data_IF_924915301334
#
_entry.id   IF_924915301334
#
_cell.length_a   1.000
_cell.length_b   1.000
_cell.length_c   1.000
_cell.angle_alpha   90.00
_cell.angle_beta   90.00
_cell.angle_gamma   90.00
#
_symmetry.space_group_name_H-M   'P 1'
#
loop_
_entity.id
_entity.type
_entity.pdbx_description
1 polymer ?
#
# COMPACT_ATOMS: atom_id res chain seq x y z
N UNK A 1 8.06 7.91 -3.97
CA UNK A 1 6.19 8.42 -3.21
C UNK A 1 6.37 9.30 -1.79
N UNK A 2 7.66 8.79 -1.27
CA UNK A 2 7.01 9.28 0.50
C UNK A 2 7.04 10.62 0.93
N UNK A 3 8.01 11.31 0.49
CA UNK A 3 8.17 13.04 0.81
C UNK A 3 6.35 13.65 0.19
N UNK A 4 6.05 13.25 -1.11
CA UNK A 4 5.27 13.66 -0.88
C UNK A 4 3.74 13.04 0.09
N UNK A 5 3.67 12.16 0.14
CA UNK A 5 2.87 11.63 1.35
C UNK A 5 3.03 12.14 2.79
N UNK A 6 4.35 12.34 3.06
CA UNK A 6 4.47 12.85 4.31
C UNK A 6 4.23 14.12 4.35
N UNK A 7 4.38 15.11 3.36
CA UNK A 7 3.96 16.72 3.10
C UNK A 7 2.79 16.86 3.30
N UNK A 8 1.70 16.09 2.62
CA UNK A 8 0.24 15.58 2.41
C UNK A 8 -0.23 15.12 3.77
N UNK A 9 0.59 14.30 4.31
CA UNK A 9 -0.19 13.75 5.20
C UNK A 9 -1.49 14.12 6.15
N UNK A 10 -1.40 15.59 6.41
CA UNK A 10 -2.70 16.28 6.78
C UNK A 10 -3.87 16.21 6.11
N UNK A 11 -3.76 16.15 4.84
CA UNK A 11 -4.98 16.46 3.91
C UNK A 11 -5.18 14.69 3.17
N UNK A 12 -4.30 14.09 3.59
CA UNK A 12 -4.88 12.76 2.95
C UNK A 12 -5.76 11.83 3.52
N UNK A 13 -6.97 11.60 2.70
CA UNK A 13 -7.94 10.59 3.66
C UNK A 13 -8.33 9.54 2.82
N UNK A 14 -7.56 9.54 1.18
CA UNK A 14 -7.28 7.88 1.05
C UNK A 14 -6.81 8.03 0.05
N UNK A 15 -5.87 6.94 -0.35
CA UNK A 15 -4.88 6.47 -0.96
C UNK A 15 -5.36 5.90 -1.97
N UNK A 16 -4.60 5.80 -3.62
CA UNK A 16 -4.57 4.05 -4.56
C UNK A 16 -3.48 3.77 -4.03
N UNK A 17 -3.58 2.61 -3.46
CA UNK A 17 -2.45 1.66 -3.48
C UNK A 17 -1.83 0.85 -4.43
N UNK A 18 -0.88 1.34 -5.29
CA UNK A 18 -0.88 0.85 -6.38
C UNK A 18 0.24 -0.25 -6.17
N UNK A 19 -0.32 -1.42 -7.50
CA UNK A 19 0.97 -2.56 -7.09
C UNK A 19 1.21 -2.72 -8.34
N UNK A 20 2.48 -3.76 -8.82
CA UNK A 20 3.13 -4.15 -10.25
C UNK A 20 3.32 -5.63 -10.14
N UNK A 21 4.36 -5.68 -9.05
CA UNK A 21 5.44 -7.23 -8.80
C UNK A 21 5.48 -7.32 -7.57
N UNK A 22 5.20 -8.96 -7.51
CA UNK A 22 5.41 -9.07 -6.22
C UNK A 22 6.40 -9.97 -6.14
N UNK A 23 7.62 -10.19 -4.75
CA UNK A 23 8.55 -10.98 -4.62
C UNK A 23 7.73 -12.60 -4.28
N UNK A 24 8.87 -13.29 -3.89
CA UNK A 24 8.31 -14.72 -3.28
C UNK A 24 7.86 -14.67 -1.93
N UNK A 25 8.34 -13.51 -1.61
CA UNK A 25 7.59 -13.02 0.40
C UNK A 25 6.44 -12.36 -0.06
N UNK A 26 5.62 -12.20 -1.22
CA UNK A 26 4.38 -11.43 -1.52
C UNK A 26 4.50 -10.31 -0.79
N UNK A 27 5.68 -9.33 -1.13
CA UNK A 27 6.25 -7.98 -0.89
C UNK A 27 6.35 -7.20 -2.26
N UNK A 28 5.37 -5.83 -2.45
CA UNK A 28 5.66 -5.51 -3.92
C UNK A 28 7.09 -5.05 -4.25
N UNK A 29 7.31 -5.43 -5.13
CA UNK A 29 9.16 -4.78 -5.99
C UNK A 29 9.33 -3.60 -6.21
N UNK A 30 8.66 -2.30 -6.16
CA UNK A 30 8.46 -1.21 -6.56
C UNK A 30 8.32 -0.10 -5.65
N UNK A 31 7.00 -0.53 -4.81
CA UNK A 31 7.20 0.52 -3.42
C UNK A 31 6.76 -0.45 -2.71
N UNK A 32 7.54 0.21 -1.38
CA UNK A 32 8.25 0.08 0.10
C UNK A 32 6.81 0.11 0.80
N UNK A 33 5.52 -0.45 1.19
CA UNK A 33 4.47 -0.22 1.71
C UNK A 33 4.76 -0.20 3.20
N UNK A 34 5.44 -1.15 4.02
CA UNK A 34 5.66 -0.62 5.05
C UNK A 34 6.10 0.86 5.51
N UNK A 35 7.07 0.99 4.56
CA UNK A 35 7.09 2.77 4.81
C UNK A 35 6.26 3.33 4.51
N UNK A 36 5.37 3.12 3.26
CA UNK A 36 4.37 4.07 2.93
C UNK A 36 2.79 4.32 4.25
N UNK A 37 2.75 2.92 4.45
CA UNK A 37 1.93 2.78 5.50
C UNK A 37 2.39 3.34 6.96
N UNK A 38 3.19 3.25 7.20
CA UNK A 38 3.68 3.88 8.33
C UNK A 38 4.11 5.61 8.50
N UNK A 39 3.97 6.15 7.48
CA UNK A 39 3.72 7.09 7.16
C UNK A 39 2.23 7.90 7.09
N UNK A 40 1.52 6.93 6.47
CA UNK A 40 -0.32 7.75 6.76
C UNK A 40 -0.76 6.98 7.79
N UNK A 41 -0.43 6.35 8.40
CA UNK A 41 -0.44 5.86 9.99
C UNK A 41 -0.83 7.11 10.70
N UNK A 42 0.20 8.20 10.41
CA UNK A 42 0.10 9.00 11.48
C UNK A 42 -0.78 10.53 10.41
N UNK A 43 -1.19 10.22 9.42
CA UNK A 43 -1.94 10.95 8.82
C UNK A 43 -3.66 11.11 9.54
N UNK A 44 -3.79 12.44 10.19
CA UNK A 44 -5.10 12.15 11.00
C UNK A 44 -6.27 11.93 10.25
N UNK A 45 -6.17 12.12 9.08
CA UNK A 45 -7.82 12.02 8.03
C UNK A 45 -8.02 10.60 7.25
N UNK A 46 -6.89 10.11 7.37
CA UNK A 46 -6.68 8.99 6.43
C UNK A 46 -7.73 7.51 7.02
N UNK A 47 -8.33 7.03 5.71
CA UNK A 47 -9.46 5.92 6.01
C UNK A 47 -9.38 5.09 5.04
N UNK A 48 -9.49 5.17 3.62
CA UNK A 48 -9.48 4.41 3.05
C UNK A 48 -8.04 4.22 2.05
N UNK A 49 -7.39 2.82 2.17
CA UNK A 49 -6.91 2.21 0.84
C UNK A 49 -7.60 2.06 -0.07
N UNK A 50 -7.70 2.28 -1.60
CA UNK A 50 -7.94 1.49 -2.66
C UNK A 50 -6.96 0.40 -2.97
N UNK A 51 -7.38 -0.55 -3.50
CA UNK A 51 -6.51 -1.48 -4.21
C UNK A 51 -6.26 -1.60 -5.69
N UNK A 52 -5.57 -1.38 -6.19
CA UNK A 52 -5.23 -1.31 -7.67
C UNK A 52 -3.80 -1.87 -8.17
N UNK A 53 -4.18 -2.92 -8.73
CA UNK A 53 -3.60 -3.78 -9.86
C UNK A 53 -2.88 -3.61 -11.16
N UNK A 54 -1.96 -3.15 -11.29
CA UNK A 54 -1.81 -2.80 -13.00
C UNK A 54 -0.51 -3.29 -13.63
N UNK A 55 -0.01 -4.42 -12.74
CA UNK A 55 1.06 -5.61 -13.39
C UNK A 55 0.31 -6.60 -14.30
N UNK A 56 1.51 -7.41 -15.72
CA UNK A 56 0.86 -8.24 -16.32
C UNK A 56 0.93 -9.80 -16.41
N UNK A 57 1.94 -9.74 -15.42
CA UNK A 57 2.38 -11.11 -14.49
C UNK A 57 1.49 -12.60 -14.48
N UNK A 58 0.50 -11.37 -13.84
CA UNK A 58 -0.49 -12.47 -12.95
C UNK A 58 -2.09 -11.96 -13.09
N UNK A 59 -3.34 -12.38 -13.01
CA UNK A 59 -4.29 -12.25 -13.12
C UNK A 59 -4.56 -11.03 -12.45
N UNK A 60 -5.72 -9.47 -12.43
CA UNK A 60 -5.59 -8.58 -12.17
C UNK A 60 -7.04 -8.88 -11.11
N UNK A 61 -7.33 -9.89 -10.57
CA UNK A 61 -8.32 -10.57 -9.67
C UNK A 61 -6.87 -10.89 -8.74
N UNK A 62 -6.29 -11.67 -8.92
CA UNK A 62 -4.93 -12.15 -8.14
C UNK A 62 -3.93 -10.94 -7.75
N UNK A 63 -3.54 -10.15 -8.59
CA UNK A 63 -3.41 -8.88 -8.23
C UNK A 63 -3.85 -8.03 -7.54
N UNK A 64 -5.11 -7.95 -7.26
CA UNK A 64 -5.85 -7.25 -6.27
C UNK A 64 -6.46 -7.88 -4.83
N UNK A 65 -6.11 -9.34 -4.90
CA UNK A 65 -6.05 -10.05 -3.76
C UNK A 65 -4.88 -10.16 -2.91
N UNK A 66 -3.80 -10.09 -3.68
CA UNK A 66 -1.90 -9.79 -3.16
C UNK A 66 -1.62 -8.81 -2.61
N UNK A 67 -2.16 -7.47 -3.49
CA UNK A 67 -2.31 -6.39 -3.02
C UNK A 67 -3.06 -6.08 -1.25
N UNK A 68 -4.08 -6.67 -0.79
CA UNK A 68 -4.86 -6.49 0.06
C UNK A 68 -4.22 -7.00 1.24
N UNK A 69 -3.68 -8.42 0.87
CA UNK A 69 -3.04 -9.39 1.62
C UNK A 69 -1.55 -8.83 2.19
N UNK A 70 -1.15 -8.07 1.08
CA UNK A 70 -0.03 -7.21 1.67
C UNK A 70 0.25 -5.48 2.44
N UNK A 71 -1.38 -5.44 2.19
CA UNK A 71 -1.80 -4.27 3.16
C UNK A 71 -2.57 -4.54 4.22
N UNK A 72 -3.01 -5.81 4.50
CA UNK A 72 -3.55 -6.01 5.96
C UNK A 72 -2.06 -6.44 6.58
N UNK A 73 -1.05 -7.46 5.98
CA UNK A 73 0.48 -7.69 6.58
C UNK A 73 0.48 -6.49 7.29
N UNK A 74 0.98 -5.30 6.57
CA UNK A 74 1.72 -4.34 6.71
C UNK A 74 1.01 -3.29 8.02
N UNK A 75 -0.26 -3.42 7.92
CA UNK A 75 -1.21 -2.75 9.10
C UNK A 75 -1.02 -3.75 9.99
N UNK A 76 -0.72 -4.65 9.79
CA UNK A 76 -0.76 -6.25 11.45
C UNK A 76 0.87 -5.64 11.81
N UNK A 77 1.75 -5.80 11.14
CA UNK A 77 3.02 -5.58 11.71
C UNK A 77 3.39 -4.16 12.07
N UNK A 78 2.60 -2.95 12.07
CA UNK A 78 2.59 -1.72 12.33
C UNK A 78 1.94 -1.48 13.39
N UNK A 79 1.04 -1.82 13.79
CA UNK A 79 -0.11 -1.66 14.70
C UNK A 79 0.18 -2.88 15.98
N UNK A 80 0.80 -4.10 15.89
CA UNK A 80 1.47 -4.78 17.30
C UNK A 80 2.87 -3.63 17.67
#
# INVERSE_FOLDING_TARGET
>A
PYKGIELLAPYIRAVSAKSEHFDSKGEETTIDYKKMFSILKKAPQFIYAGVEFFGNDISRNQGALQTKTLIEKVLREING
#
